data_IF_627910903846
#
_entry.id   IF_627910903846
#
_cell.length_a   1.000
_cell.length_b   1.000
_cell.length_c   1.000
_cell.angle_alpha   90.00
_cell.angle_beta   90.00
_cell.angle_gamma   90.00
#
_symmetry.space_group_name_H-M   'P 1'
#
loop_
_entity.id
_entity.type
_entity.pdbx_description
1 polymer ?
#
# COMPACT_ATOMS: atom_id res chain seq x y z
N UNK A 1 6.05 -3.48 19.69
CA UNK A 1 6.65 -3.47 18.16
C UNK A 1 7.28 -4.55 18.49
N UNK A 2 7.13 -5.57 17.21
CA UNK A 2 7.71 -6.89 17.58
C UNK A 2 9.64 -6.64 17.25
N UNK A 3 10.21 -7.37 18.37
CA UNK A 3 11.58 -7.24 18.72
C UNK A 3 13.18 -6.72 17.79
N UNK A 4 12.25 -6.63 16.42
CA UNK A 4 12.96 -6.79 15.35
C UNK A 4 13.29 -5.52 14.38
N UNK A 5 14.37 -4.59 14.49
CA UNK A 5 14.61 -3.38 14.40
C UNK A 5 14.63 -3.44 12.51
N UNK A 6 15.08 -4.77 11.78
CA UNK A 6 15.40 -4.97 10.70
C UNK A 6 14.02 -4.65 9.73
N UNK A 7 12.90 -4.26 10.22
CA UNK A 7 11.74 -4.45 9.49
C UNK A 7 11.64 -2.48 9.26
N UNK A 8 12.18 -1.28 10.11
CA UNK A 8 11.57 -0.30 10.51
C UNK A 8 13.31 0.20 9.60
N UNK A 9 14.24 0.47 10.48
CA UNK A 9 15.54 0.04 9.83
C UNK A 9 16.11 0.07 8.58
N UNK A 10 16.78 0.63 7.89
CA UNK A 10 17.84 0.18 7.09
C UNK A 10 19.02 -0.74 7.59
N UNK A 11 19.59 -1.43 6.44
CA UNK A 11 20.24 -2.02 6.80
C UNK A 11 22.22 -1.40 6.35
N UNK A 12 22.94 -0.84 7.37
CA UNK A 12 23.70 -0.21 7.15
C UNK A 12 24.68 -0.86 7.83
N UNK A 13 26.55 -0.78 6.96
CA UNK A 13 27.39 -1.19 6.94
C UNK A 13 28.59 -0.70 7.74
N UNK A 14 28.83 -0.91 8.72
CA UNK A 14 29.80 -0.23 9.82
C UNK A 14 31.24 -0.39 9.74
N UNK A 15 31.73 0.25 9.02
CA UNK A 15 33.23 0.18 8.55
C UNK A 15 34.07 0.13 10.45
N UNK A 16 33.63 0.60 11.68
CA UNK A 16 34.37 0.90 12.41
C UNK A 16 34.48 -0.69 12.94
N UNK A 17 33.42 -2.13 12.71
CA UNK A 17 33.24 -3.05 13.45
C UNK A 17 33.20 -4.03 12.09
N UNK A 18 33.29 -3.66 10.92
CA UNK A 18 33.55 -4.57 9.93
C UNK A 18 32.24 -5.31 9.90
N UNK A 19 30.77 -5.04 10.46
CA UNK A 19 29.53 -5.50 10.68
C UNK A 19 28.28 -4.64 9.95
N UNK A 20 27.14 -5.50 9.64
CA UNK A 20 26.09 -4.43 9.43
C UNK A 20 24.98 -4.67 10.54
N UNK A 21 24.50 -3.21 10.81
CA UNK A 21 24.34 -2.77 11.51
C UNK A 21 22.84 -2.60 11.49
N UNK A 22 21.82 -2.32 12.00
CA UNK A 22 20.42 -2.05 12.00
C UNK A 22 19.64 -0.88 12.86
N UNK A 23 20.76 -0.21 13.59
CA UNK A 23 20.04 0.93 14.93
C UNK A 23 19.98 1.95 14.24
N UNK A 24 18.67 2.32 13.86
CA UNK A 24 18.39 3.61 13.45
C UNK A 24 17.27 4.23 14.42
N UNK A 25 17.13 5.60 14.23
CA UNK A 25 15.63 6.03 15.04
C UNK A 25 15.00 6.09 14.11
N UNK A 26 13.97 5.19 14.30
CA UNK A 26 12.83 5.03 13.75
C UNK A 26 11.82 6.13 12.89
N UNK A 27 11.28 6.45 11.88
CA UNK A 27 10.38 7.31 11.29
C UNK A 27 9.49 7.39 11.88
N UNK A 28 8.62 8.74 12.23
CA UNK A 28 6.81 9.31 12.65
C UNK A 28 6.20 8.51 12.59
N UNK A 29 5.81 7.84 11.14
CA UNK A 29 5.00 7.05 11.18
C UNK A 29 5.08 5.33 11.30
N UNK A 30 6.32 5.15 12.02
CA UNK A 30 6.73 3.74 13.01
C UNK A 30 6.07 4.32 14.20
N UNK A 31 6.27 5.46 14.73
CA UNK A 31 6.37 5.81 16.02
C UNK A 31 4.66 5.72 16.37
N UNK A 32 4.46 5.49 18.00
CA UNK A 32 3.18 5.46 18.63
C UNK A 32 2.81 6.67 19.12
N UNK A 33 1.82 7.46 18.08
CA UNK A 33 0.63 8.30 18.35
C UNK A 33 -0.78 8.42 18.86
N UNK A 34 -1.17 9.58 19.75
CA UNK A 34 -2.49 9.84 20.20
C UNK A 34 -3.44 10.08 19.11
N UNK A 35 -4.37 9.83 18.78
CA UNK A 35 -5.32 10.45 17.84
C UNK A 35 -6.50 10.86 18.82
N UNK A 36 -6.93 11.61 18.52
CA UNK A 36 -8.35 12.37 18.95
C UNK A 36 -9.56 11.46 18.18
N UNK A 37 -10.73 11.10 18.84
CA UNK A 37 -11.35 10.66 17.93
C UNK A 37 -12.51 11.59 17.71
N UNK A 38 -13.03 11.74 16.45
CA UNK A 38 -14.48 12.12 15.99
C UNK A 38 -15.59 12.26 17.14
N UNK A 39 -15.76 13.54 17.59
CA UNK A 39 -17.49 13.61 18.63
C UNK A 39 -18.27 12.45 18.22
N UNK A 40 -18.37 11.96 17.53
CA UNK A 40 -19.65 10.54 16.92
C UNK A 40 -19.17 9.28 16.91
N UNK A 41 -17.75 9.03 17.27
CA UNK A 41 -17.22 7.83 17.16
C UNK A 41 -17.03 7.84 19.00
N UNK A 42 -16.77 9.11 19.73
CA UNK A 42 -16.93 8.81 21.15
C UNK A 42 -18.27 8.72 21.60
N UNK A 43 -18.79 9.20 21.40
CA UNK A 43 -20.50 8.84 21.85
C UNK A 43 -20.97 7.57 21.31
N UNK A 44 -19.92 6.31 20.35
CA UNK A 44 -20.42 5.37 20.60
C UNK A 44 -19.33 4.19 21.20
N UNK A 45 -18.27 4.71 21.15
CA UNK A 45 -17.12 3.68 21.68
C UNK A 45 -16.72 4.26 23.33
N UNK A 46 -16.88 5.27 23.83
CA UNK A 46 -16.82 5.65 25.20
C UNK A 46 -14.71 6.51 25.11
N UNK A 47 -14.33 6.04 24.42
CA UNK A 47 -12.96 6.54 24.52
C UNK A 47 -12.75 7.49 23.73
N UNK A 48 -11.88 8.16 24.48
CA UNK A 48 -11.29 10.09 24.05
C UNK A 48 -9.99 9.76 22.68
N UNK A 49 -9.37 8.96 23.40
CA UNK A 49 -8.10 8.78 22.65
C UNK A 49 -7.72 7.47 22.50
N UNK A 50 -6.98 7.53 21.00
CA UNK A 50 -6.86 6.15 20.38
C UNK A 50 -5.09 6.09 20.38
N UNK A 51 -4.39 5.35 20.79
CA UNK A 51 -2.92 4.92 20.44
C UNK A 51 -2.81 4.14 19.43
N UNK A 52 -2.42 4.66 17.63
CA UNK A 52 -2.61 3.88 16.49
C UNK A 52 -0.79 4.55 16.01
N UNK A 53 -0.12 3.95 15.15
CA UNK A 53 0.92 4.18 14.55
C UNK A 53 0.23 4.70 13.50
N UNK A 54 0.93 5.78 12.89
CA UNK A 54 0.24 6.22 11.39
C UNK A 54 0.61 5.23 10.12
N UNK A 55 1.31 4.32 10.06
CA UNK A 55 1.74 3.44 8.84
C UNK A 55 0.22 2.40 8.91
N UNK A 56 -0.31 2.29 9.96
CA UNK A 56 -2.06 1.33 9.91
C UNK A 56 -2.68 2.27 9.05
N UNK A 57 -3.31 3.57 9.85
CA UNK A 57 -3.96 4.30 9.08
C UNK A 57 -3.90 4.47 7.43
N UNK A 58 -2.53 4.85 7.47
CA UNK A 58 -2.09 4.79 5.43
C UNK A 58 -2.79 3.35 5.16
N UNK A 59 -2.10 1.66 6.19
CA UNK A 59 -2.58 1.05 5.21
C UNK A 59 -4.34 0.31 5.45
N UNK A 60 -4.72 1.44 6.21
CA UNK A 60 -6.45 0.54 6.05
C UNK A 60 -6.88 2.19 4.64
N UNK A 61 -6.31 2.42 4.81
CA UNK A 61 -6.63 3.75 4.08
C UNK A 61 -6.19 2.89 2.39
N UNK A 62 -5.01 2.48 1.99
CA UNK A 62 -4.55 1.91 0.45
C UNK A 62 -5.29 1.10 0.64
N UNK A 63 -5.62 -0.08 1.33
CA UNK A 63 -6.20 -1.51 1.19
C UNK A 63 -7.74 -1.40 0.77
N UNK A 64 -8.28 -0.14 1.66
CA UNK A 64 -9.92 0.03 0.92
C UNK A 64 -9.96 0.35 0.20
N UNK A 65 -9.07 1.70 -0.52
CA UNK A 65 -9.13 2.07 -1.73
C UNK A 65 -8.47 1.05 -2.81
N UNK A 66 -7.79 0.34 -2.98
CA UNK A 66 -7.19 -0.77 -3.69
C UNK A 66 -8.45 -2.17 -4.01
N UNK A 67 -9.26 -2.02 -3.11
CA UNK A 67 -10.39 -3.21 -3.12
C UNK A 67 -11.47 -2.93 -3.69
N UNK A 68 -11.72 -1.36 -3.82
CA UNK A 68 -12.87 -0.86 -4.45
C UNK A 68 -12.56 -0.78 -6.11
N UNK A 69 -10.82 -0.11 -5.93
CA UNK A 69 -10.32 0.92 -7.52
C UNK A 69 -9.83 -1.10 -8.09
N UNK A 70 -10.05 -2.27 -7.58
CA UNK A 70 -8.66 -3.27 -8.29
C UNK A 70 -10.03 -3.64 -9.62
N UNK A 71 -11.51 -4.07 -8.75
CA UNK A 71 -12.44 -4.92 -9.93
C UNK A 71 -12.73 -4.27 -10.91
N UNK A 72 -12.74 -1.98 -10.94
CA UNK A 72 -12.95 -1.36 -11.98
C UNK A 72 -11.98 -1.52 -12.94
N UNK A 73 -10.28 -1.44 -12.72
CA UNK A 73 -9.54 -1.69 -13.37
C UNK A 73 -9.57 -2.81 -14.78
N UNK A 74 -9.94 -4.12 -13.71
CA UNK A 74 -10.43 -5.37 -14.69
C UNK A 74 -11.92 -5.03 -15.77
N UNK A 75 -12.59 -4.19 -15.36
CA UNK A 75 -13.75 -3.89 -16.34
C UNK A 75 -13.66 -3.23 -17.41
N UNK A 76 -12.68 -2.24 -16.85
CA UNK A 76 -12.28 -1.46 -17.98
C UNK A 76 -10.97 -1.73 -18.93
N UNK A 77 -10.60 -3.24 -18.80
CA UNK A 77 -9.43 -3.57 -19.70
C UNK A 77 -10.52 -4.69 -20.62
N UNK A 78 -11.54 -5.57 -19.90
CA UNK A 78 -12.69 -6.14 -20.69
C UNK A 78 -13.38 -5.53 -21.36
N UNK A 79 -13.69 -3.88 -21.06
CA UNK A 79 -14.66 -3.36 -21.82
C UNK A 79 -14.39 -2.77 -23.57
N UNK A 80 -12.68 -2.15 -23.08
CA UNK A 80 -11.75 -2.02 -24.27
C UNK A 80 -11.40 -3.21 -24.83
N UNK A 81 -11.33 -4.34 -24.74
CA UNK A 81 -11.02 -5.85 -25.62
C UNK A 81 -12.39 -5.93 -26.38
N UNK A 82 -13.76 -5.72 -25.60
CA UNK A 82 -14.95 -6.00 -26.63
C UNK A 82 -15.34 -5.35 -27.68
N UNK A 83 -14.75 -3.91 -27.19
CA UNK A 83 -14.71 -2.95 -28.63
C UNK A 83 -13.63 -2.96 -29.48
N UNK A 84 -12.15 -3.69 -29.27
CA UNK A 84 -12.05 -4.18 -30.48
C UNK A 84 -12.35 -5.52 -31.14
N UNK A 85 -13.50 -6.43 -30.63
CA UNK A 85 -13.60 -7.50 -31.02
C UNK A 85 -12.55 -8.62 -30.66
N UNK A 86 -11.68 -8.40 -29.84
CA UNK A 86 -10.44 -8.98 -29.29
C UNK A 86 -10.79 -9.62 -27.51
N UNK A 87 -10.29 -10.83 -27.61
CA UNK A 87 -10.42 -11.50 -26.29
C UNK A 87 -9.26 -11.29 -25.51
N UNK A 88 -8.10 -11.30 -25.49
CA UNK A 88 -6.47 -11.36 -24.82
C UNK A 88 -5.73 -10.25 -25.59
N UNK A 89 -5.15 -9.38 -24.90
CA UNK A 89 -4.44 -8.71 -25.51
C UNK A 89 -3.09 -9.00 -26.06
N UNK A 90 -2.30 -9.93 -25.74
CA UNK A 90 -1.34 -10.90 -26.78
C UNK A 90 -1.45 -12.23 -26.19
N UNK A 91 -0.46 -13.24 -26.65
CA UNK A 91 -0.30 -14.57 -26.80
C UNK A 91 0.69 -14.78 -25.95
N UNK A 92 1.54 -13.98 -25.25
CA UNK A 92 2.69 -13.98 -24.71
C UNK A 92 2.55 -15.11 -23.35
N UNK A 93 1.82 -15.79 -22.63
CA UNK A 93 1.56 -17.08 -21.93
C UNK A 93 0.50 -17.73 -23.09
N UNK A 94 1.56 -19.26 -23.26
CA UNK A 94 0.63 -20.21 -24.28
C UNK A 94 -0.83 -20.74 -23.44
N UNK A 95 -1.91 -19.95 -23.54
CA UNK A 95 -3.69 -20.93 -22.81
C UNK A 95 -3.52 -19.70 -21.85
N UNK A 96 -2.96 -19.04 -21.74
CA UNK A 96 -2.53 -18.25 -20.27
C UNK A 96 -3.24 -16.27 -20.60
N UNK A 97 -2.60 -16.00 -21.60
CA UNK A 97 -3.30 -15.05 -22.60
C UNK A 97 -1.99 -13.55 -22.57
N UNK A 98 -2.61 -12.42 -21.89
CA UNK A 98 -1.61 -11.34 -22.64
C UNK A 98 -1.00 -10.87 -21.09
N UNK A 99 0.28 -10.57 -20.83
CA UNK A 99 1.14 -9.77 -19.69
C UNK A 99 -0.03 -8.65 -19.15
N UNK A 100 -0.61 -7.83 -19.85
CA UNK A 100 -1.09 -6.84 -19.93
C UNK A 100 -2.50 -7.40 -19.45
N UNK A 101 -3.26 -8.48 -19.99
CA UNK A 101 -4.30 -8.63 -19.02
C UNK A 101 -4.00 -9.40 -17.85
N UNK A 102 -2.95 -9.71 -17.01
CA UNK A 102 -3.26 -9.67 -15.53
C UNK A 102 -2.24 -8.11 -14.97
N UNK A 103 -2.18 -7.25 -15.45
CA UNK A 103 -1.22 -6.20 -14.90
C UNK A 103 -1.80 -4.96 -15.04
N UNK A 104 -2.99 -5.09 -16.16
CA UNK A 104 -4.33 -4.17 -16.07
C UNK A 104 -4.67 -3.12 -14.89
N UNK A 105 -5.33 -4.24 -13.82
CA UNK A 105 -5.50 -3.26 -12.68
C UNK A 105 -4.35 -2.66 -11.93
N UNK A 106 -3.00 -3.57 -12.01
CA UNK A 106 -1.99 -3.35 -10.91
C UNK A 106 -1.39 -2.02 -11.50
N UNK A 107 -1.47 -1.60 -12.91
CA UNK A 107 -1.03 -1.02 -13.30
C UNK A 107 -1.68 0.85 -13.02
N UNK A 108 -2.86 0.69 -12.97
CA UNK A 108 -3.78 1.60 -12.38
C UNK A 108 -3.70 1.57 -10.98
N UNK A 109 -3.41 0.62 -10.14
CA UNK A 109 -3.21 0.53 -8.81
C UNK A 109 -1.97 1.36 -8.47
N UNK A 110 -0.47 0.87 -9.25
CA UNK A 110 0.35 1.45 -8.82
C UNK A 110 0.52 3.37 -8.86
N UNK A 111 0.00 3.28 -10.28
CA UNK A 111 -0.13 4.90 -10.38
C UNK A 111 -0.76 5.56 -9.45
N UNK A 112 -1.45 5.51 -8.82
CA UNK A 112 -2.65 6.22 -7.49
C UNK A 112 -1.85 5.82 -6.40
N UNK A 113 -1.67 4.64 -6.07
CA UNK A 113 -0.46 4.31 -5.00
C UNK A 113 1.04 5.17 -4.80
N UNK A 114 1.24 5.17 -5.86
CA UNK A 114 2.55 6.47 -5.96
C UNK A 114 2.37 7.87 -5.75
N UNK A 115 0.90 7.85 -6.47
CA UNK A 115 0.57 9.71 -6.00
C UNK A 115 0.06 9.81 -4.42
N UNK A 116 -0.55 8.48 -3.86
CA UNK A 116 -1.04 8.38 -2.78
C UNK A 116 0.60 8.99 -1.85
N UNK A 117 1.33 7.80 -1.66
CA UNK A 117 2.65 8.17 -1.05
C UNK A 117 3.51 9.55 -1.40
N UNK A 118 3.26 9.91 -2.74
CA UNK A 118 3.80 11.23 -2.82
C UNK A 118 3.23 12.72 -2.59
N UNK A 119 2.12 12.47 -2.13
CA UNK A 119 0.95 13.82 -1.44
C UNK A 119 0.90 13.62 0.15
N UNK A 120 0.42 12.10 0.64
CA UNK A 120 0.22 12.06 1.88
C UNK A 120 0.98 11.49 2.71
N UNK A 121 2.55 10.92 2.39
CA UNK A 121 3.16 10.20 3.46
C UNK A 121 4.90 11.23 3.16
N UNK A 122 5.34 11.42 1.98
CA UNK A 122 6.32 12.13 1.84
C UNK A 122 5.88 13.46 1.95
#
# INVERSE_FOLDING_TARGET
MSGWRYFVCPVEFNNHYNRFQVDCEPSELFQLQDYALPSVLESFTGWTTVRLYPFQIHSIALSSFASIMGPFGGFFASGFKRAFKIKDFANTIPGHGGIMDRFDCQYLLATCVYVYIASFIR
#
